data_IF_894183816070
#
_entry.id   IF_894183816070
#
_cell.length_a   1.000
_cell.length_b   1.000
_cell.length_c   1.000
_cell.angle_alpha   90.00
_cell.angle_beta   90.00
_cell.angle_gamma   90.00
#
_symmetry.space_group_name_H-M   'P 1'
#
loop_
_entity.id
_entity.type
_entity.pdbx_description
1 polymer ?
#
# COMPACT_ATOMS: atom_id res chain seq x y z
N UNK A 1 4.41 13.87 -22.29
CA UNK A 1 5.05 15.12 -22.09
C UNK A 1 6.49 15.00 -21.67
N UNK A 2 8.08 15.81 -22.28
CA UNK A 2 9.07 14.98 -21.39
C UNK A 2 9.37 16.19 -20.10
N UNK A 3 10.01 15.76 -19.39
CA UNK A 3 10.48 16.14 -18.14
C UNK A 3 11.19 17.90 -18.98
N UNK A 4 10.90 19.63 -17.81
CA UNK A 4 12.25 20.02 -18.61
C UNK A 4 13.42 19.85 -17.44
N UNK A 5 14.46 20.77 -18.75
CA UNK A 5 15.73 20.62 -18.02
C UNK A 5 15.98 20.97 -16.71
N UNK A 6 15.33 22.00 -15.82
CA UNK A 6 15.97 21.91 -14.85
C UNK A 6 14.81 21.44 -13.43
N UNK A 7 13.83 20.44 -14.08
CA UNK A 7 13.48 20.04 -12.84
C UNK A 7 14.16 18.83 -12.30
N UNK A 8 13.73 18.91 -10.49
CA UNK A 8 13.76 18.04 -9.86
C UNK A 8 13.28 16.74 -10.07
N UNK A 9 13.89 15.68 -9.09
CA UNK A 9 13.08 14.46 -9.40
C UNK A 9 12.15 14.40 -8.12
N UNK A 10 12.34 15.29 -7.07
CA UNK A 10 10.60 15.55 -6.51
C UNK A 10 9.36 16.44 -7.14
N UNK A 11 9.78 17.22 -8.15
CA UNK A 11 8.97 17.88 -8.79
C UNK A 11 8.31 17.12 -10.02
N UNK A 12 9.19 16.49 -10.55
CA UNK A 12 8.61 14.76 -11.47
C UNK A 12 8.13 14.37 -10.75
N UNK A 13 8.15 13.65 -9.69
CA UNK A 13 7.13 12.69 -8.80
C UNK A 13 5.95 13.52 -8.66
N UNK A 14 5.98 14.63 -7.77
CA UNK A 14 4.61 15.09 -7.80
C UNK A 14 3.80 15.61 -8.98
N UNK A 15 4.61 16.31 -9.91
CA UNK A 15 4.19 16.77 -11.12
C UNK A 15 2.98 15.20 -11.75
N UNK A 16 4.01 14.41 -11.74
CA UNK A 16 3.41 13.23 -12.32
C UNK A 16 2.30 12.78 -10.96
N UNK A 17 2.26 12.46 -10.06
CA UNK A 17 0.84 12.02 -9.35
C UNK A 17 0.08 13.16 -9.14
N UNK A 18 0.33 14.46 -9.78
CA UNK A 18 -0.95 15.18 -9.97
C UNK A 18 -2.16 14.80 -11.30
N UNK A 19 -0.99 14.64 -12.14
CA UNK A 19 -1.41 14.19 -13.88
C UNK A 19 -2.90 13.10 -13.38
N UNK A 20 -1.70 11.89 -12.76
CA UNK A 20 -2.60 10.35 -12.34
C UNK A 20 -3.72 10.65 -11.70
N UNK A 21 -3.61 11.43 -10.66
CA UNK A 21 -4.82 11.11 -9.51
C UNK A 21 -5.85 12.33 -10.51
N UNK A 22 -5.25 12.96 -11.36
CA UNK A 22 -6.86 13.86 -12.08
C UNK A 22 -6.85 12.82 -13.13
N UNK A 23 -6.17 12.27 -14.10
CA UNK A 23 -6.77 11.47 -15.32
C UNK A 23 -7.75 10.22 -14.49
N UNK A 24 -6.86 9.90 -13.13
CA UNK A 24 -7.88 8.87 -12.26
C UNK A 24 -7.93 8.15 -11.02
N UNK A 25 -9.76 9.03 -11.14
CA UNK A 25 -10.04 9.66 -9.82
C UNK A 25 -10.17 8.43 -8.38
N UNK A 26 -10.46 7.37 -8.68
CA UNK A 26 -10.16 5.96 -8.08
C UNK A 26 -8.92 5.28 -8.04
N UNK A 27 -8.05 6.49 -8.28
CA UNK A 27 -6.38 5.50 -7.96
C UNK A 27 -5.83 5.03 -6.89
N UNK A 28 -5.15 3.70 -6.50
CA UNK A 28 -5.04 3.24 -4.97
C UNK A 28 -3.54 3.73 -4.66
N UNK A 29 -2.85 2.99 -6.26
CA UNK A 29 -1.11 3.20 -5.89
C UNK A 29 -0.53 3.72 -7.07
N UNK A 30 0.66 4.72 -7.68
CA UNK A 30 1.16 5.36 -8.16
C UNK A 30 2.51 4.68 -8.18
N UNK A 31 3.03 4.22 -8.67
CA UNK A 31 4.41 3.18 -8.77
C UNK A 31 5.90 4.23 -9.78
N UNK A 32 6.89 4.44 -9.55
CA UNK A 32 7.44 5.07 -9.34
C UNK A 32 8.87 4.34 -9.99
N UNK A 33 9.16 3.71 -9.48
CA UNK A 33 10.51 2.02 -9.68
C UNK A 33 9.53 1.46 -9.36
N UNK A 34 8.10 0.72 -9.35
CA UNK A 34 7.37 -0.58 -8.86
C UNK A 34 7.64 -0.37 -7.09
N UNK A 35 7.52 -1.06 -6.31
CA UNK A 35 7.56 -0.61 -5.24
C UNK A 35 9.05 -0.19 -4.54
N UNK A 36 9.65 0.12 -5.12
CA UNK A 36 11.07 0.97 -4.33
C UNK A 36 11.26 1.98 -4.03
N UNK A 37 9.86 3.32 -5.19
CA UNK A 37 9.11 4.29 -4.67
C UNK A 37 7.70 4.20 -5.06
N UNK A 38 7.02 4.05 -4.49
CA UNK A 38 5.52 4.21 -4.86
C UNK A 38 4.21 5.32 -3.98
N UNK A 39 3.79 6.25 -4.34
CA UNK A 39 2.68 6.96 -3.57
C UNK A 39 0.91 5.80 -3.44
N UNK A 40 0.71 6.11 -2.08
CA UNK A 40 -0.31 5.20 -1.72
C UNK A 40 -1.89 6.27 -1.52
N UNK A 41 -3.10 6.18 -1.53
CA UNK A 41 -4.12 6.75 -1.77
C UNK A 41 -4.87 6.10 -0.49
N UNK A 42 -4.56 7.18 0.92
CA UNK A 42 -4.52 7.03 2.23
C UNK A 42 -6.06 6.14 2.42
N UNK A 43 -7.19 6.41 1.44
CA UNK A 43 -8.51 6.18 1.25
C UNK A 43 -8.44 4.35 0.52
N UNK A 44 -7.58 4.28 -0.23
CA UNK A 44 -7.85 2.88 -1.00
C UNK A 44 -6.88 1.80 0.61
N UNK A 45 -5.93 2.26 0.93
CA UNK A 45 -5.45 2.10 1.99
C UNK A 45 -5.92 1.28 3.20
N UNK A 46 -6.90 2.41 3.40
CA UNK A 46 -8.15 1.96 4.45
C UNK A 46 -9.21 1.22 4.27
N UNK A 47 -9.00 0.88 3.13
CA UNK A 47 -10.51 0.23 3.00
C UNK A 47 -9.60 -1.24 2.29
N UNK A 48 -8.16 -1.07 2.07
CA UNK A 48 -7.79 -2.74 1.86
C UNK A 48 -6.56 -2.38 2.28
N UNK A 49 -6.34 -3.16 3.63
CA UNK A 49 -5.29 -3.05 4.17
C UNK A 49 -4.34 -4.30 4.15
N UNK A 50 -3.31 -4.31 4.30
CA UNK A 50 -2.64 -5.40 3.88
C UNK A 50 -2.77 -6.78 4.55
N UNK A 51 -1.87 -7.94 3.93
CA UNK A 51 -2.64 -9.12 4.87
C UNK A 51 -1.45 -9.52 5.69
N UNK A 52 -1.84 -9.06 7.22
CA UNK A 52 -1.13 -9.70 7.71
C UNK A 52 -0.25 -11.39 8.09
N UNK A 53 -0.67 -11.92 7.59
CA UNK A 53 -0.79 -13.64 7.40
C UNK A 53 0.59 -13.82 6.09
N UNK A 54 0.74 -12.54 5.53
CA UNK A 54 1.49 -12.50 4.23
C UNK A 54 3.19 -12.04 4.48
N UNK A 55 3.80 -12.41 5.32
CA UNK A 55 5.13 -11.95 5.52
C UNK A 55 6.39 -11.40 4.84
N UNK A 56 6.44 -10.11 4.67
CA UNK A 56 8.02 -10.08 3.54
C UNK A 56 7.43 -9.88 2.02
N UNK A 57 8.08 -10.03 1.60
CA UNK A 57 7.86 -9.74 -0.17
C UNK A 57 6.97 -10.19 -0.87
N UNK A 58 6.12 -10.81 -0.80
CA UNK A 58 4.62 -11.54 -1.23
C UNK A 58 3.24 -10.39 -0.74
N UNK A 59 3.72 -9.84 0.37
CA UNK A 59 2.66 -8.63 1.10
C UNK A 59 2.47 -7.53 -0.30
N UNK A 60 3.26 -6.90 -0.94
CA UNK A 60 2.84 -5.68 -1.74
C UNK A 60 2.36 -6.47 -2.93
N UNK A 61 2.29 -7.64 -3.05
CA UNK A 61 1.75 -8.37 -4.33
C UNK A 61 0.11 -8.87 -3.79
N UNK A 62 0.29 -9.15 -2.86
CA UNK A 62 -0.87 -9.18 -2.32
C UNK A 62 -2.15 -8.18 -2.30
N UNK A 63 -1.12 -7.39 -1.46
CA UNK A 63 -2.03 -5.60 -1.60
C UNK A 63 -2.24 -5.30 -2.79
N UNK A 64 -1.86 -4.78 -3.52
CA UNK A 64 -1.60 -4.67 -5.23
C UNK A 64 -3.02 -5.30 -5.80
N UNK A 65 -2.93 -6.59 -5.65
CA UNK A 65 -4.05 -7.65 -6.49
C UNK A 65 -5.53 -7.08 -5.45
N UNK A 66 -5.29 -7.10 -4.65
CA UNK A 66 -6.73 -6.54 -3.78
C UNK A 66 -7.09 -5.14 -3.91
N UNK A 67 -6.01 -4.34 -4.08
CA UNK A 67 -6.42 -2.99 -4.58
C UNK A 67 -7.08 -2.88 -5.53
N UNK A 68 -6.94 -3.92 -6.34
CA UNK A 68 -7.13 -3.98 -8.28
C UNK A 68 -8.50 -4.15 -8.31
N UNK A 69 -8.62 -5.59 -6.85
CA UNK A 69 -10.21 -6.42 -6.92
C UNK A 69 -10.68 -5.21 -6.31
N UNK A 70 -10.68 -4.27 -5.46
CA UNK A 70 -11.45 -3.43 -4.50
C UNK A 70 -11.79 -2.01 -6.10
N UNK A 71 -11.80 -2.28 -6.76
CA UNK A 71 -11.61 -1.06 -8.34
C UNK A 71 -10.85 -0.11 -8.18
N UNK A 72 -9.58 -0.11 -7.29
CA UNK A 72 -8.60 1.33 -7.39
C UNK A 72 -7.80 0.79 -8.20
N UNK A 73 -7.31 1.69 -8.97
CA UNK A 73 -6.61 1.64 -10.43
C UNK A 73 -5.02 1.77 -9.73
N UNK A 74 -4.16 1.15 -10.19
CA UNK A 74 -2.75 0.48 -10.11
C UNK A 74 -2.15 1.60 -11.32
N UNK A 75 -0.93 2.13 -10.74
CA UNK A 75 -0.63 3.39 -11.91
C UNK A 75 0.36 3.47 -12.16
N UNK A 76 1.73 3.36 -13.65
CA UNK A 76 3.25 3.81 -13.56
C UNK A 76 3.20 5.32 -13.80
N UNK A 77 4.52 5.45 -13.12
CA UNK A 77 5.10 6.88 -13.86
C UNK A 77 6.66 7.23 -13.56
N UNK A 78 6.92 7.12 -14.53
CA UNK A 78 8.32 7.52 -14.82
C UNK A 78 9.00 8.80 -14.73
N UNK A 79 9.16 9.18 -13.24
CA UNK A 79 9.69 10.40 -12.97
C UNK A 79 11.32 10.83 -12.97
N UNK A 80 12.45 9.36 -13.51
CA UNK A 80 13.80 9.78 -12.94
C UNK A 80 14.02 8.09 -12.72
N UNK A 81 15.40 8.30 -12.06
CA UNK A 81 16.20 7.03 -11.82
C UNK A 81 16.43 7.08 -10.44
N UNK A 82 15.98 5.72 -9.99
CA UNK A 82 16.50 5.49 -8.56
C UNK A 82 17.75 4.25 -8.40
N UNK A 83 18.24 3.94 -7.56
CA UNK A 83 19.31 3.49 -7.77
C UNK A 83 19.14 2.98 -6.16
N UNK A 84 19.01 1.49 -6.07
CA UNK A 84 19.54 0.90 -5.20
C UNK A 84 20.88 0.63 -4.29
N UNK A 85 21.15 1.09 -3.47
CA UNK A 85 22.88 0.72 -2.93
C UNK A 85 22.94 0.09 -2.12
N UNK A 86 24.16 -0.33 -2.11
CA UNK A 86 24.56 -1.04 -1.37
C UNK A 86 25.51 -0.73 0.10
N UNK A 87 26.39 0.60 -0.77
CA UNK A 87 27.78 1.26 -0.32
C UNK A 87 27.08 2.32 -0.11
N UNK A 88 27.56 3.43 0.53
CA UNK A 88 27.87 4.85 0.30
C UNK A 88 28.43 5.10 -0.76
N UNK A 89 28.62 6.22 -1.46
CA UNK A 89 29.12 6.49 -2.90
C UNK A 89 29.29 8.16 -2.72
N UNK A 90 30.39 8.51 -2.55
CA UNK A 90 30.82 9.88 -2.94
C UNK A 90 30.01 10.17 -4.55
N UNK A 91 29.60 11.20 -4.63
CA UNK A 91 29.11 12.14 -6.35
C UNK A 91 29.57 13.18 -6.23
N UNK A 92 29.85 13.33 -7.58
CA UNK A 92 30.14 14.77 -7.96
C UNK A 92 29.11 15.80 -7.43
N UNK A 93 29.29 16.86 -7.66
CA UNK A 93 28.32 17.71 -7.26
C UNK A 93 27.74 18.07 -8.72
N UNK A 94 28.05 18.15 -9.97
CA UNK A 94 27.36 17.60 -11.04
C UNK A 94 26.48 16.80 -11.35
N UNK A 95 25.32 16.93 -11.67
CA UNK A 95 24.47 16.32 -11.69
C UNK A 95 23.99 15.70 -12.95
N UNK A 96 24.61 15.36 -13.85
CA UNK A 96 24.38 14.76 -15.51
C UNK A 96 26.39 14.14 -14.97
N UNK A 97 27.22 14.32 -14.65
CA UNK A 97 28.36 13.17 -14.09
C UNK A 97 27.88 12.50 -12.92
N UNK A 98 27.16 13.11 -11.85
CA UNK A 98 26.90 12.06 -10.89
C UNK A 98 25.60 10.51 -11.98
N UNK A 99 25.22 10.95 -12.74
CA UNK A 99 23.98 10.16 -13.28
C UNK A 99 24.68 9.35 -14.05
N UNK A 100 25.85 10.12 -14.95
CA UNK A 100 26.68 9.59 -15.86
C UNK A 100 27.65 8.24 -15.23
N UNK A 101 28.04 8.29 -13.77
CA UNK A 101 28.92 7.41 -12.85
C UNK A 101 27.59 6.28 -12.20
N UNK A 102 26.25 6.77 -11.73
CA UNK A 102 25.70 5.97 -11.29
C UNK A 102 25.10 4.92 -12.65
N UNK A 103 24.99 5.46 -13.87
CA UNK A 103 24.43 4.40 -14.63
C UNK A 103 25.01 3.33 -15.12
N UNK A 104 26.55 3.51 -15.51
CA UNK A 104 27.51 3.23 -15.78
C UNK A 104 28.26 2.04 -14.17
N UNK A 105 28.09 2.50 -13.00
CA UNK A 105 28.54 1.30 -12.12
C UNK A 105 27.94 -0.14 -11.95
N UNK A 106 28.60 -0.89 -12.21
CA UNK A 106 28.40 -2.77 -12.43
C UNK A 106 27.55 -2.86 -11.47
N UNK A 107 26.35 -3.42 -11.52
CA UNK A 107 25.16 -3.79 -10.91
C UNK A 107 26.46 -4.80 -9.89
N UNK A 108 26.17 -4.82 -8.46
CA UNK A 108 26.89 -5.57 -7.28
C UNK A 108 27.60 -7.09 -7.68
N UNK A 109 28.27 -7.40 -8.56
CA UNK A 109 28.79 -9.19 -8.37
C UNK A 109 29.04 -10.01 -7.30
N UNK A 110 28.14 -10.55 -6.57
CA UNK A 110 28.69 -11.28 -5.71
C UNK A 110 27.47 -11.26 -4.68
N UNK A 111 26.93 -12.15 -4.01
CA UNK A 111 25.90 -12.53 -2.73
C UNK A 111 24.29 -12.24 -3.24
N UNK A 112 23.83 -13.06 -2.23
CA UNK A 112 22.27 -12.31 -2.91
C UNK A 112 22.02 -10.82 -2.57
N UNK A 113 20.86 -10.16 -2.83
CA UNK A 113 20.53 -9.03 -2.70
C UNK A 113 20.65 -8.55 -1.23
N UNK A 114 20.81 -9.29 -0.21
CA UNK A 114 20.81 -9.08 1.35
C UNK A 114 21.44 -9.94 2.27
N UNK A 115 22.54 -10.24 1.11
CA UNK A 115 23.58 -10.93 2.03
C UNK A 115 24.44 -10.58 3.01
N UNK A 116 24.62 -8.81 3.32
CA UNK A 116 25.16 -8.29 4.27
C UNK A 116 24.59 -8.79 5.21
N UNK A 117 23.14 -8.97 5.23
CA UNK A 117 21.89 -8.81 6.44
C UNK A 117 21.88 -10.47 6.76
N UNK A 118 21.75 -11.56 6.06
CA UNK A 118 21.98 -12.66 6.32
C UNK A 118 23.06 -12.96 6.72
N UNK A 119 24.44 -12.71 6.56
CA UNK A 119 25.71 -12.83 7.40
C UNK A 119 25.43 -12.25 8.89
N UNK A 120 24.72 -11.39 9.27
CA UNK A 120 24.84 -10.80 10.45
C UNK A 120 23.75 -11.67 11.70
N UNK A 121 22.87 -12.54 10.88
CA UNK A 121 21.84 -12.97 11.56
C UNK A 121 22.30 -14.54 12.32
N UNK A 122 21.41 -15.08 13.47
CA UNK A 122 22.21 -16.19 13.90
C UNK A 122 21.83 -17.23 12.94
N UNK A 123 21.96 -18.41 13.32
CA UNK A 123 21.25 -19.74 12.84
C UNK A 123 20.50 -19.51 12.82
N UNK A 124 19.51 -19.79 14.07
CA UNK A 124 18.08 -19.46 14.38
C UNK A 124 17.45 -18.25 13.74
N UNK A 125 17.61 -17.93 13.70
CA UNK A 125 17.27 -16.12 12.77
C UNK A 125 17.04 -16.81 11.41
N UNK A 126 18.34 -17.21 10.61
CA UNK A 126 17.73 -17.43 9.42
C UNK A 126 17.03 -18.33 9.15
N UNK A 127 16.90 -19.47 9.88
CA UNK A 127 16.11 -20.63 9.70
C UNK A 127 14.42 -19.62 10.20
N UNK A 128 14.29 -19.64 11.11
CA UNK A 128 13.10 -18.49 11.59
C UNK A 128 12.59 -17.37 10.41
N UNK A 129 13.19 -16.95 9.45
CA UNK A 129 13.23 -15.93 8.31
C UNK A 129 12.81 -17.02 7.24
N UNK A 130 13.73 -17.89 6.91
CA UNK A 130 13.48 -18.84 5.66
C UNK A 130 11.57 -19.47 6.13
N UNK A 131 11.76 -20.48 7.04
CA UNK A 131 11.00 -20.97 7.24
C UNK A 131 9.55 -19.59 7.25
N UNK A 132 9.21 -18.30 7.39
CA UNK A 132 8.62 -17.17 6.98
C UNK A 132 8.85 -16.87 5.82
N UNK A 133 9.46 -16.99 5.26
CA UNK A 133 9.61 -16.63 3.62
C UNK A 133 8.79 -17.83 3.07
N UNK A 134 8.97 -19.23 3.59
CA UNK A 134 8.47 -20.11 2.76
C UNK A 134 6.78 -20.52 3.12
N UNK A 135 6.33 -20.25 4.41
CA UNK A 135 4.88 -20.03 4.73
C UNK A 135 4.22 -19.46 3.51
N UNK A 136 4.88 -17.85 3.73
CA UNK A 136 4.60 -16.44 2.76
C UNK A 136 4.10 -16.96 1.84
N UNK A 137 5.18 -17.58 1.29
CA UNK A 137 5.19 -17.71 -0.20
C UNK A 137 3.82 -19.09 -0.47
N UNK A 138 4.06 -19.84 0.09
CA UNK A 138 3.05 -21.33 -0.02
C UNK A 138 1.41 -20.63 0.22
N UNK A 139 1.58 -19.10 1.00
CA UNK A 139 -0.05 -19.15 1.36
C UNK A 139 -0.55 -18.08 0.26
N UNK A 140 0.58 -17.04 -0.03
CA UNK A 140 0.49 -16.32 -1.39
C UNK A 140 -0.04 -17.41 -2.35
N UNK A 141 0.45 -18.24 -3.27
CA UNK A 141 0.72 -19.31 -3.91
C UNK A 141 -1.33 -19.88 -3.70
N UNK A 142 -1.47 -19.99 -2.62
CA UNK A 142 -2.74 -20.53 -2.69
C UNK A 142 -4.07 -19.77 -2.68
N UNK A 143 -3.80 -18.51 -2.38
CA UNK A 143 -4.65 -17.55 -2.44
C UNK A 143 -4.79 -17.09 -4.29
N UNK A 144 -3.79 -16.99 -4.67
CA UNK A 144 -3.51 -16.27 -6.18
C UNK A 144 -3.24 -17.10 -7.11
N UNK A 145 -2.62 -18.06 -6.86
CA UNK A 145 -1.79 -19.31 -7.74
C UNK A 145 -0.46 -19.15 -8.20
N UNK A 146 0.38 -19.74 -8.87
CA UNK A 146 1.06 -19.55 -9.18
C UNK A 146 2.06 -18.43 -9.63
N UNK A 147 2.15 -17.28 -9.81
CA UNK A 147 2.21 -15.92 -10.80
C UNK A 147 3.46 -14.95 -10.03
N UNK A 148 3.59 -14.01 -10.53
CA UNK A 148 4.38 -13.04 -10.10
C UNK A 148 3.35 -12.01 -9.78
N UNK A 149 3.80 -10.68 -9.32
CA UNK A 149 2.75 -9.76 -8.74
C UNK A 149 1.97 -9.41 -10.00
N UNK A 150 1.91 -9.66 -10.86
CA UNK A 150 0.48 -9.00 -12.21
C UNK A 150 -0.28 -10.51 -11.92
N UNK A 151 -1.52 -10.12 -12.13
CA UNK A 151 -2.71 -10.68 -12.49
C UNK A 151 -2.62 -11.21 -13.72
N UNK A 152 -3.21 -12.90 -13.97
CA UNK A 152 -3.33 -12.68 -15.29
C UNK A 152 -5.00 -11.72 -15.69
N UNK A 153 -4.96 -11.37 -16.87
CA UNK A 153 -5.90 -10.26 -17.60
C UNK A 153 -7.39 -11.56 -17.29
N UNK A 154 -8.36 -10.67 -16.15
CA UNK A 154 -9.52 -11.73 -16.17
C UNK A 154 -9.68 -12.11 -14.97
N UNK A 155 -8.68 -12.24 -14.17
CA UNK A 155 -9.30 -12.78 -12.50
C UNK A 155 -10.37 -12.12 -12.06
N UNK A 156 -11.27 -13.09 -11.90
CA UNK A 156 -12.31 -12.65 -10.86
C UNK A 156 -12.20 -12.11 -9.42
N UNK A 157 -12.70 -11.32 -8.99
CA UNK A 157 -12.56 -11.11 -7.46
C UNK A 157 -12.84 -12.62 -6.84
N UNK A 158 -11.50 -13.05 -5.96
CA UNK A 158 -11.78 -14.01 -4.94
C UNK A 158 -13.33 -13.54 -4.25
N UNK A 159 -14.17 -14.13 -3.59
CA UNK A 159 -15.21 -13.68 -2.85
C UNK A 159 -15.39 -12.69 -2.03
N UNK A 160 -16.18 -11.54 -1.79
CA UNK A 160 -15.73 -10.84 -0.78
C UNK A 160 -16.66 -11.50 0.85
N UNK A 161 -15.87 -11.15 1.80
CA UNK A 161 -16.11 -11.36 3.22
C UNK A 161 -17.54 -11.52 3.10
N UNK A 162 -17.92 -12.74 3.57
CA UNK A 162 -19.15 -12.81 3.84
C UNK A 162 -20.05 -11.23 4.46
N UNK A 163 -21.19 -11.06 4.26
CA UNK A 163 -21.84 -9.47 5.24
C UNK A 163 -21.99 -9.97 6.35
N UNK A 164 -21.69 -9.39 7.98
CA UNK A 164 -21.88 -9.22 8.70
C UNK A 164 -23.41 -10.15 9.19
N UNK A 165 -23.45 -11.33 9.74
CA UNK A 165 -24.53 -11.56 10.37
C UNK A 165 -25.63 -11.09 10.92
N UNK A 166 -26.66 -10.27 10.20
CA UNK A 166 -27.75 -9.65 10.49
C UNK A 166 -27.71 -9.14 12.66
N UNK A 167 -27.31 -7.65 12.87
CA UNK A 167 -27.61 -7.88 13.81
C UNK A 167 -29.06 -7.86 14.63
N UNK A 168 -28.86 -8.67 15.46
CA UNK A 168 -30.20 -9.44 16.11
C UNK A 168 -31.11 -7.89 16.49
N UNK A 169 -32.06 -8.08 16.28
CA UNK A 169 -33.14 -6.96 16.90
C UNK A 169 -32.31 -6.25 18.30
N UNK A 170 -32.18 -4.92 18.78
CA UNK A 170 -31.84 -4.88 20.08
C UNK A 170 -32.65 -4.84 20.83
N UNK A 171 -33.24 -6.02 21.53
CA UNK A 171 -34.79 -6.36 22.59
C UNK A 171 -34.65 -5.07 23.70
N UNK A 172 -33.47 -4.46 23.99
CA UNK A 172 -33.20 -3.46 25.14
C UNK A 172 -33.46 -2.09 24.74
N UNK A 173 -34.34 -1.76 23.76
CA UNK A 173 -34.79 -0.50 23.24
C UNK A 173 -36.05 -0.12 23.92
N UNK A 174 -36.58 -0.70 24.77
CA UNK A 174 -37.78 -0.55 25.44
C UNK A 174 -37.60 -0.36 26.96
N UNK A 175 -36.44 0.25 27.75
CA UNK A 175 -36.69 0.52 28.82
C UNK A 175 -35.59 1.74 29.25
N UNK A 176 -36.14 2.92 28.40
CA UNK A 176 -36.02 4.30 28.72
C UNK A 176 -36.78 4.87 30.17
N UNK A 177 -36.39 4.70 31.27
CA UNK A 177 -36.77 5.71 32.16
C UNK A 177 -37.53 7.04 31.67
N UNK A 178 -38.91 6.94 32.06
CA UNK A 178 -39.42 8.62 31.87
C UNK A 178 -38.75 9.16 33.08
N UNK A 179 -37.72 10.00 32.81
CA UNK A 179 -37.40 11.38 33.97
C UNK A 179 -38.35 11.86 34.25
N UNK A 180 -38.74 12.10 35.65
CA UNK A 180 -39.71 12.97 36.32
C UNK A 180 -39.06 14.49 36.47
N UNK A 181 -39.58 15.56 35.58
CA UNK A 181 -38.85 16.77 35.49
C UNK A 181 -39.84 17.57 34.64
N UNK A 182 -40.31 17.25 34.00
CA UNK A 182 -41.45 18.51 33.23
C UNK A 182 -43.25 18.83 33.87
N UNK A 183 -43.02 18.76 35.12
CA UNK A 183 -44.46 19.30 35.46
C UNK A 183 -44.02 20.43 36.68
N UNK A 184 -44.06 21.68 35.62
CA UNK A 184 -44.40 22.87 36.52
C UNK A 184 -43.94 24.20 35.16
N UNK A 185 -44.79 24.26 34.29
CA UNK A 185 -45.06 25.31 33.37
C UNK A 185 -46.29 25.41 32.42
N UNK A 186 -47.61 25.46 32.82
CA UNK A 186 -48.69 25.65 31.74
C UNK A 186 -49.97 26.09 32.71
N UNK A 187 -50.41 26.07 33.48
CA UNK A 187 -51.75 26.41 34.01
C UNK A 187 -51.54 27.91 34.40
N UNK A 188 -52.15 28.93 33.28
CA UNK A 188 -52.46 30.17 33.88
C UNK A 188 -52.99 30.87 32.74
N UNK A 189 -53.85 30.95 31.74
CA UNK A 189 -54.55 31.86 30.93
C UNK A 189 -55.94 31.07 30.62
N UNK A 190 -56.95 31.18 31.25
CA UNK A 190 -58.59 31.86 30.34
C UNK A 190 -59.64 31.25 31.79
N UNK A 191 -59.59 32.18 32.95
CA UNK A 191 -60.77 32.08 33.18
C UNK A 191 -61.29 33.58 33.60
N UNK A 192 -62.61 33.75 32.61
CA UNK A 192 -63.31 35.67 32.29
C UNK A 192 -62.75 36.99 33.66
#
# INVERSE_FOLDING_TARGET
MGRTASESFSEGAMRCLHEQVAAYPNWGVVWYEYDWFAAYNVKAVKTVAWDNFIPHYKADCDFYHRIRLAGYNTLDCVCGKIFDMSEVVALPDDYQEAMHMLSNMPAASGDTRNAWRDQALDRSELEGRKMANDLSGAYYEAKWGTGACDLPAGTQPWPQPSPPPPQEPDNNAASVHMSDNDAAAAQMSGVS
#
